data_IF_560452480372
#
_entry.id   IF_560452480372
#
_cell.length_a   1.000
_cell.length_b   1.000
_cell.length_c   1.000
_cell.angle_alpha   90.00
_cell.angle_beta   90.00
_cell.angle_gamma   90.00
#
_symmetry.space_group_name_H-M   'P 1'
#
loop_
_entity.id
_entity.type
_entity.pdbx_description
1 polymer ?
#
# COMPACT_ATOMS: atom_id res chain seq x y z
N UNK A 1 80.93 6.23 -49.34
CA UNK A 1 80.52 6.74 -50.76
C UNK A 1 78.62 6.44 -50.25
N UNK A 2 78.43 7.79 -50.63
CA UNK A 2 76.52 7.24 -50.65
C UNK A 2 75.73 6.85 -49.65
N UNK A 3 74.67 7.77 -49.19
CA UNK A 3 73.51 9.25 -49.29
C UNK A 3 72.77 9.22 -48.07
N UNK A 4 71.90 9.68 -48.01
CA UNK A 4 71.01 10.14 -46.89
C UNK A 4 69.91 9.47 -47.75
N UNK A 5 68.67 8.90 -47.12
CA UNK A 5 67.38 9.86 -47.60
C UNK A 5 66.40 9.09 -46.60
N UNK A 6 65.42 9.97 -46.40
CA UNK A 6 64.02 10.46 -45.23
C UNK A 6 63.05 9.85 -45.83
N UNK A 7 62.02 9.27 -44.57
CA UNK A 7 60.77 10.13 -44.91
C UNK A 7 59.80 8.71 -44.29
N UNK A 8 58.49 9.29 -44.03
CA UNK A 8 57.06 8.53 -42.87
C UNK A 8 56.42 8.34 -44.26
N UNK A 9 55.65 6.92 -44.28
CA UNK A 9 54.72 6.71 -44.55
C UNK A 9 53.79 6.14 -43.57
N UNK A 10 52.39 6.08 -43.36
CA UNK A 10 51.57 5.74 -42.58
C UNK A 10 51.00 4.42 -43.53
N UNK A 11 49.98 3.28 -42.86
CA UNK A 11 49.03 2.31 -42.66
C UNK A 11 48.93 1.89 -41.83
N UNK A 12 47.27 2.02 -41.12
CA UNK A 12 46.37 1.56 -40.33
C UNK A 12 45.66 0.66 -41.17
N UNK A 13 45.50 -0.57 -40.40
CA UNK A 13 44.73 -1.76 -40.60
C UNK A 13 44.45 -2.89 -40.02
N UNK A 14 42.82 -2.57 -39.22
CA UNK A 14 42.77 -3.74 -38.45
C UNK A 14 43.31 -5.22 -37.71
N UNK A 15 42.78 -5.43 -36.59
CA UNK A 15 42.07 -6.72 -35.99
C UNK A 15 43.17 -7.48 -34.77
N UNK A 16 42.86 -7.88 -33.72
CA UNK A 16 42.71 -9.04 -33.68
C UNK A 16 42.08 -9.80 -32.47
N UNK A 17 40.78 -10.76 -32.69
CA UNK A 17 40.22 -11.54 -31.55
C UNK A 17 40.00 -12.50 -32.28
N UNK A 18 40.05 -14.05 -31.25
CA UNK A 18 39.72 -14.15 -30.46
C UNK A 18 40.18 -14.48 -29.05
N UNK A 19 39.69 -13.38 -27.85
CA UNK A 19 40.05 -13.70 -26.63
C UNK A 19 39.08 -15.43 -25.75
N UNK A 20 39.60 -16.31 -25.32
CA UNK A 20 39.44 -17.20 -24.69
C UNK A 20 38.20 -16.98 -23.70
N UNK A 21 36.49 -17.77 -23.78
CA UNK A 21 35.61 -17.71 -23.23
C UNK A 21 35.97 -18.28 -22.20
N UNK A 22 35.86 -18.02 -20.93
CA UNK A 22 35.72 -18.77 -19.64
C UNK A 22 34.63 -17.88 -18.89
N UNK A 23 33.38 -19.08 -19.18
CA UNK A 23 32.37 -19.22 -18.27
C UNK A 23 31.99 -18.24 -16.72
N UNK A 24 31.21 -17.59 -16.58
CA UNK A 24 30.18 -16.68 -15.61
C UNK A 24 30.23 -17.66 -14.50
N UNK A 25 30.80 -17.51 -13.30
CA UNK A 25 30.50 -17.71 -12.03
C UNK A 25 31.03 -16.74 -11.03
N UNK A 26 30.64 -16.12 -10.66
CA UNK A 26 30.38 -15.41 -9.33
C UNK A 26 29.37 -14.14 -9.14
N UNK A 27 28.32 -13.48 -10.10
CA UNK A 27 27.20 -12.82 -9.92
C UNK A 27 26.73 -12.95 -8.93
N UNK A 28 27.09 -13.27 -7.43
CA UNK A 28 26.29 -14.01 -6.65
C UNK A 28 25.94 -12.94 -5.28
N UNK A 29 26.64 -11.69 -5.41
CA UNK A 29 26.36 -10.43 -3.84
C UNK A 29 25.73 -9.27 -4.29
N UNK A 30 25.12 -9.32 -5.61
CA UNK A 30 24.46 -8.47 -6.01
C UNK A 30 22.54 -7.96 -6.30
N UNK A 31 21.86 -9.22 -5.76
CA UNK A 31 20.81 -9.80 -6.77
C UNK A 31 19.72 -9.94 -5.28
N UNK A 32 20.57 -10.29 -4.30
CA UNK A 32 19.80 -10.57 -2.94
C UNK A 32 18.99 -9.16 -2.13
N UNK A 33 19.55 -7.90 -2.44
CA UNK A 33 19.44 -7.10 -1.65
C UNK A 33 18.01 -6.33 -2.27
N UNK A 34 18.17 -6.60 -3.95
CA UNK A 34 17.04 -5.94 -4.51
C UNK A 34 15.57 -6.88 -4.57
N UNK A 35 15.50 -8.28 -4.59
CA UNK A 35 14.94 -9.24 -4.26
C UNK A 35 13.88 -8.93 -2.63
N UNK A 36 15.08 -8.77 -1.59
CA UNK A 36 14.19 -9.07 -0.59
C UNK A 36 13.52 -7.83 0.09
N UNK A 37 13.82 -6.56 -0.75
CA UNK A 37 12.93 -5.78 -0.78
C UNK A 37 11.85 -5.17 -1.02
N UNK A 38 11.59 -6.35 -2.56
CA UNK A 38 10.37 -6.60 -2.57
C UNK A 38 9.71 -7.42 -2.77
N UNK A 39 10.35 -9.04 -1.82
CA UNK A 39 9.19 -9.93 -1.42
C UNK A 39 8.83 -8.61 0.16
N UNK A 40 9.27 -8.41 0.43
CA UNK A 40 8.73 -7.82 1.86
C UNK A 40 7.54 -6.48 1.91
N UNK A 41 8.03 -6.23 0.85
CA UNK A 41 6.62 -4.89 0.23
C UNK A 41 5.76 -5.80 -0.32
N UNK A 42 5.47 -6.83 -0.68
CA UNK A 42 4.58 -7.95 -1.23
C UNK A 42 4.03 -8.55 -0.22
N UNK A 43 4.94 -9.17 0.62
CA UNK A 43 4.37 -9.74 1.93
C UNK A 43 3.36 -8.72 2.76
N UNK A 44 3.57 -7.61 2.74
CA UNK A 44 3.06 -6.30 3.83
C UNK A 44 1.98 -6.03 3.22
N UNK A 45 1.48 -6.34 1.80
CA UNK A 45 -0.01 -5.67 1.46
C UNK A 45 -0.88 -7.12 1.54
N UNK A 46 -0.02 -8.50 1.29
CA UNK A 46 -1.13 -9.87 1.39
C UNK A 46 -1.53 -9.46 3.10
N UNK A 47 -0.55 -8.78 4.03
CA UNK A 47 -1.27 -9.27 5.57
C UNK A 47 -2.83 -9.07 5.69
N UNK A 48 -3.13 -7.72 4.61
CA UNK A 48 -4.86 -7.39 5.03
C UNK A 48 -6.00 -8.43 4.21
N UNK A 49 -5.41 -9.04 3.35
CA UNK A 49 -5.92 -9.24 2.57
C UNK A 49 -7.19 -10.97 3.25
N UNK A 50 -6.59 -11.71 4.25
CA UNK A 50 -6.98 -12.56 5.40
C UNK A 50 -8.31 -11.89 6.31
N UNK A 51 -7.90 -11.02 7.12
CA UNK A 51 -9.17 -10.49 7.82
C UNK A 51 -10.04 -9.49 6.98
N UNK A 52 -9.72 -8.93 6.05
CA UNK A 52 -10.59 -8.65 4.70
C UNK A 52 -11.59 -9.78 4.58
N UNK A 53 -10.97 -10.82 4.17
CA UNK A 53 -12.13 -11.77 3.42
C UNK A 53 -12.95 -12.58 4.66
N UNK A 54 -12.34 -12.99 5.85
CA UNK A 54 -12.72 -13.17 7.02
C UNK A 54 -14.12 -12.26 7.41
N UNK A 55 -13.70 -11.34 7.70
CA UNK A 55 -14.75 -10.50 8.01
C UNK A 55 -16.06 -9.75 6.85
N UNK A 56 -15.24 -10.07 5.94
CA UNK A 56 -16.90 -10.15 4.24
C UNK A 56 -17.55 -11.46 5.02
N UNK A 57 -17.14 -12.36 4.94
CA UNK A 57 -17.38 -14.06 4.83
C UNK A 57 -18.71 -14.18 5.92
N UNK A 58 -17.98 -13.93 7.05
CA UNK A 58 -18.89 -13.73 8.30
C UNK A 58 -19.95 -12.86 8.30
N UNK A 59 -19.87 -11.79 7.94
CA UNK A 59 -20.80 -10.53 7.68
C UNK A 59 -21.92 -11.38 6.52
N UNK A 60 -21.19 -11.74 5.29
CA UNK A 60 -22.29 -11.88 4.42
C UNK A 60 -23.26 -13.46 4.92
N UNK A 61 -22.52 -14.48 5.60
CA UNK A 61 -23.67 -15.41 6.14
C UNK A 61 -24.21 -14.82 7.33
N UNK A 62 -24.37 -13.08 7.61
CA UNK A 62 -25.13 -13.36 9.18
C UNK A 62 -25.94 -12.46 8.63
N UNK A 63 -26.84 -13.84 9.19
CA UNK A 63 -28.64 -13.66 8.83
C UNK A 63 -29.37 -14.53 10.52
N UNK A 64 -30.43 -14.10 10.36
CA UNK A 64 -30.34 -14.85 12.00
C UNK A 64 -32.63 -14.73 11.78
N UNK A 65 -33.28 -15.67 11.99
CA UNK A 65 -34.66 -15.42 12.11
C UNK A 65 -35.31 -16.37 13.03
N UNK A 66 -36.15 -15.38 13.76
CA UNK A 66 -36.70 -16.32 15.19
C UNK A 66 -38.41 -16.13 15.07
N UNK A 67 -38.76 -15.89 16.39
CA UNK A 67 -40.17 -15.90 16.42
C UNK A 67 -40.81 -14.51 16.53
N UNK A 68 -39.95 -13.94 16.81
CA UNK A 68 -39.77 -12.00 16.56
C UNK A 68 -39.93 -11.35 15.10
N UNK A 69 -39.19 -11.97 14.60
CA UNK A 69 -39.02 -12.09 12.86
C UNK A 69 -38.11 -12.52 12.29
N UNK A 70 -37.12 -11.89 11.36
CA UNK A 70 -36.06 -11.94 10.45
C UNK A 70 -35.00 -10.59 9.71
N UNK A 71 -33.71 -10.86 10.28
CA UNK A 71 -32.44 -9.69 10.59
C UNK A 71 -31.56 -10.75 9.51
N UNK A 72 -31.22 -9.57 8.93
CA UNK A 72 -30.08 -9.69 7.62
C UNK A 72 -28.82 -8.85 7.75
N UNK A 73 -27.78 -8.97 7.51
CA UNK A 73 -26.84 -7.65 7.69
C UNK A 73 -27.05 -6.51 6.20
N UNK A 74 -28.02 -7.69 5.28
CA UNK A 74 -28.59 -6.96 4.03
C UNK A 74 -29.62 -5.73 4.28
N UNK A 75 -30.41 -5.57 5.68
CA UNK A 75 -30.88 -4.78 6.35
C UNK A 75 -30.54 -3.44 6.92
N UNK A 76 -29.65 -3.59 7.67
CA UNK A 76 -28.82 -2.34 8.01
C UNK A 76 -27.65 -2.28 7.40
N UNK A 77 -27.58 -0.58 6.86
CA UNK A 77 -26.97 0.01 6.25
C UNK A 77 -25.28 -0.15 6.29
N UNK A 78 -25.23 0.12 7.61
CA UNK A 78 -23.96 0.06 8.63
C UNK A 78 -23.25 -1.27 7.73
N UNK A 79 -23.89 -2.30 8.08
CA UNK A 79 -23.17 -3.72 8.09
C UNK A 79 -23.08 -3.76 6.00
N UNK A 80 -24.26 -3.46 5.40
CA UNK A 80 -23.76 -3.44 4.11
C UNK A 80 -22.73 -2.96 3.42
N UNK A 81 -22.28 -1.48 4.18
CA UNK A 81 -21.59 -0.91 3.50
C UNK A 81 -19.81 -1.15 3.80
N UNK A 82 -20.28 -1.96 5.41
CA UNK A 82 -18.66 -2.69 6.52
C UNK A 82 -18.63 -3.99 5.14
N UNK A 83 -19.06 -4.33 4.71
CA UNK A 83 -18.90 -5.46 3.69
C UNK A 83 -18.32 -4.86 2.34
N UNK A 84 -19.26 -4.40 1.95
CA UNK A 84 -18.34 -3.43 0.50
C UNK A 84 -17.39 -2.96 1.04
N UNK A 85 -16.62 -2.15 1.61
CA UNK A 85 -15.36 -1.06 2.28
C UNK A 85 -14.24 -3.22 2.00
N UNK A 86 -14.69 -3.46 3.28
CA UNK A 86 -13.62 -4.89 3.09
C UNK A 86 -13.66 -5.55 1.78
N UNK A 87 -14.61 -5.92 0.57
CA UNK A 87 -14.46 -6.09 -0.02
C UNK A 87 -13.53 -5.43 -1.59
N UNK A 88 -13.45 -3.93 -1.22
CA UNK A 88 -12.80 -2.98 -2.15
C UNK A 88 -10.88 -2.92 -1.18
N UNK A 89 -11.25 -3.54 -0.43
CA UNK A 89 -9.74 -3.55 0.61
C UNK A 89 -9.24 -4.56 0.07
N UNK A 90 -9.92 -6.16 0.39
CA UNK A 90 -9.66 -7.13 -0.01
C UNK A 90 -9.25 -6.87 -1.65
N UNK A 91 -10.10 -6.62 -2.72
CA UNK A 91 -8.99 -6.05 -4.14
C UNK A 91 -8.01 -5.51 -4.20
N UNK A 92 -7.85 -4.54 -3.63
CA UNK A 92 -7.00 -3.35 -3.52
C UNK A 92 -5.67 -3.47 -3.47
N UNK A 93 -5.95 -4.84 -2.05
CA UNK A 93 -4.78 -5.24 -1.65
C UNK A 93 -4.12 -6.56 -2.32
N UNK A 94 -4.73 -7.41 -3.11
CA UNK A 94 -4.50 -8.07 -4.02
C UNK A 94 -3.77 -7.54 -5.69
N UNK A 95 -4.35 -6.42 -5.96
CA UNK A 95 -4.37 -5.82 -7.25
C UNK A 95 -2.62 -5.14 -6.85
N UNK A 96 -2.71 -4.48 -5.69
CA UNK A 96 -1.21 -3.87 -5.09
C UNK A 96 0.21 -4.80 -4.94
N UNK A 97 -0.68 -6.06 -4.57
CA UNK A 97 0.76 -7.10 -3.78
C UNK A 97 0.88 -7.60 -5.81
N UNK A 98 0.06 -8.01 -6.50
CA UNK A 98 0.30 -8.14 -7.90
C UNK A 98 1.73 -6.95 -8.70
N UNK A 99 0.58 -6.14 -8.33
CA UNK A 99 1.59 -4.48 -8.52
C UNK A 99 3.03 -4.58 -8.47
N UNK A 100 3.53 -4.99 -7.11
CA UNK A 100 4.67 -5.36 -6.31
C UNK A 100 5.26 -6.53 -6.85
N UNK A 101 5.10 -7.08 -7.22
CA UNK A 101 5.99 -8.79 -7.22
C UNK A 101 5.88 -8.13 -8.94
N UNK A 102 6.04 -7.81 -9.66
CA UNK A 102 5.66 -7.37 -11.03
C UNK A 102 7.85 -6.70 -11.60
N UNK A 103 8.43 -7.47 -12.18
CA UNK A 103 9.88 -6.59 -12.16
C UNK A 103 10.05 -5.77 -12.59
N UNK A 104 9.46 -4.04 -12.35
CA UNK A 104 9.10 -3.02 -12.66
C UNK A 104 10.15 -1.72 -11.20
N UNK A 105 10.94 -1.12 -12.20
CA UNK A 105 11.56 -0.40 -11.32
C UNK A 105 10.23 0.91 -11.14
N UNK A 106 9.85 1.12 -9.60
CA UNK A 106 9.27 2.10 -9.27
C UNK A 106 9.47 3.54 -9.80
N UNK A 107 7.97 4.02 -10.47
CA UNK A 107 8.18 5.49 -10.59
C UNK A 107 8.04 6.23 -9.62
N UNK A 108 8.82 7.46 -9.01
CA UNK A 108 8.44 7.84 -8.19
C UNK A 108 6.43 8.68 -7.46
N UNK A 109 6.00 8.63 -9.00
CA UNK A 109 4.55 8.78 -9.25
C UNK A 109 3.92 7.73 -8.37
N UNK A 110 4.43 6.42 -8.86
CA UNK A 110 3.92 5.24 -8.54
C UNK A 110 3.60 5.05 -7.07
N UNK A 111 4.86 5.49 -6.63
CA UNK A 111 4.66 5.71 -4.70
C UNK A 111 3.95 6.13 -3.96
N UNK A 112 4.02 8.10 -4.81
CA UNK A 112 3.34 8.29 -4.17
C UNK A 112 1.04 7.99 -4.15
N UNK A 113 0.99 7.33 -5.63
CA UNK A 113 -0.27 6.80 -5.47
C UNK A 113 -0.69 5.82 -4.63
N UNK A 114 0.26 4.68 -4.62
CA UNK A 114 0.29 3.28 -3.46
C UNK A 114 0.02 4.51 -1.95
N UNK A 115 0.48 5.14 -1.70
CA UNK A 115 0.22 6.15 -0.64
C UNK A 115 -0.98 7.01 -0.38
N UNK A 116 -1.05 7.65 -0.95
CA UNK A 116 -2.58 7.91 -1.66
C UNK A 116 -3.53 7.15 -0.80
N UNK A 117 -3.70 6.28 -1.70
CA UNK A 117 -4.72 4.96 -1.86
C UNK A 117 -4.53 4.19 -0.70
N UNK A 118 -3.40 3.86 -0.24
CA UNK A 118 -3.26 3.12 1.56
C UNK A 118 -4.36 4.36 2.43
N UNK A 119 -4.07 5.23 2.06
CA UNK A 119 -4.56 5.97 3.24
C UNK A 119 -5.81 6.42 2.96
N UNK A 120 -6.57 6.18 1.74
CA UNK A 120 -8.17 6.36 1.39
C UNK A 120 -8.72 5.00 1.93
N UNK A 121 -7.85 4.02 1.87
CA UNK A 121 -8.78 2.71 2.47
C UNK A 121 -8.58 2.96 3.80
N UNK A 122 -7.37 3.06 4.46
CA UNK A 122 -7.44 3.36 6.15
C UNK A 122 -9.24 3.82 6.26
N UNK A 123 -9.17 5.68 6.13
CA UNK A 123 -10.55 5.54 6.17
C UNK A 123 -11.71 5.01 5.81
N UNK A 124 -11.15 4.61 4.47
CA UNK A 124 -12.71 4.08 4.48
C UNK A 124 -13.25 3.30 5.12
N UNK A 125 -12.00 2.05 5.44
CA UNK A 125 -12.30 1.00 6.50
C UNK A 125 -13.11 1.20 7.88
N UNK A 126 -11.73 2.47 8.26
CA UNK A 126 -12.20 3.00 9.73
C UNK A 126 -13.52 3.50 9.68
N UNK A 127 -14.33 4.31 8.87
CA UNK A 127 -15.68 5.03 8.48
C UNK A 127 -16.53 3.69 8.65
N UNK A 128 -16.43 2.67 8.20
CA UNK A 128 -16.93 1.26 8.27
C UNK A 128 -17.26 0.33 9.40
N UNK A 129 -16.33 0.47 10.08
CA UNK A 129 -15.82 0.14 11.17
C UNK A 129 -16.66 0.52 12.60
N UNK A 130 -16.72 1.84 12.01
CA UNK A 130 -16.97 3.09 13.23
C UNK A 130 -18.99 2.67 13.10
N UNK A 131 -19.19 3.09 11.87
CA UNK A 131 -20.51 3.25 11.50
C UNK A 131 -21.17 1.67 12.06
N UNK A 132 -20.78 0.78 12.02
CA UNK A 132 -21.01 -0.77 12.29
C UNK A 132 -21.26 -0.99 13.70
N UNK A 133 -20.08 -0.44 14.88
CA UNK A 133 -19.76 -0.19 15.64
C UNK A 133 -20.71 0.55 16.62
N UNK A 134 -21.26 1.70 15.87
CA UNK A 134 -22.24 2.80 16.22
C UNK A 134 -23.91 2.08 16.52
N UNK A 135 -23.97 0.99 14.82
CA UNK A 135 -25.20 0.46 15.00
C UNK A 135 -25.38 -0.85 16.02
N UNK A 136 -24.19 -1.58 16.43
CA UNK A 136 -24.41 -2.50 17.16
C UNK A 136 -24.29 -1.66 18.43
N UNK A 137 -23.82 -1.25 19.09
CA UNK A 137 -24.12 -0.36 20.19
C UNK A 137 -25.42 0.16 20.58
N UNK A 138 -26.16 0.46 19.78
CA UNK A 138 -27.62 0.86 19.21
C UNK A 138 -28.10 -0.91 19.65
N UNK A 139 -28.25 -2.06 18.82
CA UNK A 139 -28.71 -3.04 19.14
C UNK A 139 -28.33 -3.94 19.91
N UNK A 140 -27.09 -3.46 21.09
CA UNK A 140 -26.96 -4.10 22.37
C UNK A 140 -27.51 -2.92 23.45
N UNK A 141 -27.70 -1.51 23.54
CA UNK A 141 -28.02 -0.87 24.57
C UNK A 141 -29.22 -0.50 24.16
N UNK A 142 -29.36 -0.33 23.22
CA UNK A 142 -30.26 0.68 22.94
C UNK A 142 -30.50 2.16 22.81
N UNK A 143 -31.54 2.85 22.89
CA UNK A 143 -31.70 4.40 22.76
C UNK A 143 -33.15 4.95 22.82
N UNK A 144 -33.14 5.61 24.39
CA UNK A 144 -34.80 5.17 24.65
C UNK A 144 -35.46 7.01 24.12
N UNK A 145 -34.12 7.70 23.71
CA UNK A 145 -34.50 9.13 23.47
C UNK A 145 -34.64 8.88 21.67
N UNK A 146 -34.51 8.38 20.90
CA UNK A 146 -35.22 8.06 20.13
C UNK A 146 -36.04 6.59 19.94
N UNK A 147 -36.39 6.20 20.92
CA UNK A 147 -37.25 4.70 20.63
C UNK A 147 -36.89 3.70 20.76
N UNK A 148 -35.28 3.60 20.31
CA UNK A 148 -35.14 1.97 19.99
C UNK A 148 -34.55 1.17 21.10
N UNK A 149 -35.16 0.33 20.96
CA UNK A 149 -34.99 -1.40 21.49
C UNK A 149 -33.33 -2.24 21.64
N UNK A 150 -33.41 -2.37 23.01
CA UNK A 150 -32.13 -4.03 22.18
C UNK A 150 -32.49 -4.92 21.30
N UNK A 151 -31.48 -5.26 20.67
CA UNK A 151 -32.09 -6.16 19.08
C UNK A 151 -31.38 -7.46 20.14
N UNK A 152 -30.47 -6.74 20.56
CA UNK A 152 -29.26 -8.43 20.71
C UNK A 152 -29.80 -9.06 21.62
N UNK A 153 -30.27 -8.98 22.42
CA UNK A 153 -31.53 -9.49 23.15
C UNK A 153 -32.41 -10.72 22.36
N UNK A 154 -32.42 -10.30 21.88
CA UNK A 154 -33.93 -11.37 20.42
C UNK A 154 -33.16 -12.02 19.78
N UNK A 155 -31.92 -11.13 19.09
CA UNK A 155 -30.88 -11.84 18.49
C UNK A 155 -29.42 -12.31 18.40
N UNK A 156 -29.45 -12.70 19.30
CA UNK A 156 -27.82 -13.17 20.07
C UNK A 156 -27.15 -14.12 19.05
N UNK A 157 -27.36 -14.53 18.01
CA UNK A 157 -26.47 -15.00 17.17
C UNK A 157 -25.80 -14.24 16.33
N UNK A 158 -27.19 -13.69 15.85
CA UNK A 158 -26.66 -12.34 14.56
C UNK A 158 -25.90 -11.61 15.31
N UNK A 159 -25.90 -11.45 16.37
CA UNK A 159 -25.29 -9.80 17.10
C UNK A 159 -23.50 -10.23 17.36
N UNK A 160 -23.84 -11.43 17.95
CA UNK A 160 -22.58 -12.02 18.23
C UNK A 160 -21.28 -12.41 16.68
N UNK A 161 -22.34 -12.72 15.61
CA UNK A 161 -21.26 -13.15 14.25
C UNK A 161 -21.03 -11.18 13.83
N UNK A 162 -21.79 -10.62 13.83
CA UNK A 162 -21.92 -8.61 13.59
C UNK A 162 -20.97 -8.60 14.17
N UNK A 163 -20.34 -8.96 15.88
CA UNK A 163 -19.23 -8.10 16.52
C UNK A 163 -18.06 -8.78 16.39
N UNK A 164 -17.91 -10.30 15.96
CA UNK A 164 -16.70 -10.62 15.50
C UNK A 164 -16.42 -10.37 14.04
N UNK A 165 -17.10 -9.60 13.16
CA UNK A 165 -16.86 -9.28 12.04
C UNK A 165 -16.05 -8.09 11.88
N UNK A 166 -16.87 -6.81 12.35
CA UNK A 166 -16.60 -5.69 13.55
C UNK A 166 -15.12 -5.26 13.61
N UNK A 167 -15.23 -6.39 14.83
CA UNK A 167 -13.73 -6.58 15.66
C UNK A 167 -12.64 -6.78 14.59
N UNK A 168 -12.73 -8.00 13.50
CA UNK A 168 -11.78 -8.38 12.68
C UNK A 168 -11.79 -7.00 11.62
N UNK A 169 -12.33 -6.29 11.36
CA UNK A 169 -12.76 -5.23 10.75
C UNK A 169 -11.70 -4.05 11.24
N UNK A 170 -11.58 -3.71 13.13
CA UNK A 170 -10.67 -3.02 13.20
C UNK A 170 -9.34 -3.34 13.00
N UNK A 171 -9.12 -4.72 13.13
CA UNK A 171 -7.49 -5.67 12.75
C UNK A 171 -7.28 -5.23 10.82
N UNK A 172 -8.68 -4.87 10.07
CA UNK A 172 -7.95 -4.49 8.80
C UNK A 172 -7.04 -3.31 8.91
N UNK A 173 -8.21 -2.32 10.12
CA UNK A 173 -7.84 -0.65 9.91
C UNK A 173 -6.64 -0.37 10.43
N UNK A 174 -6.04 -1.63 11.43
CA UNK A 174 -4.41 -1.20 12.24
C UNK A 174 -3.72 -2.01 11.39
N UNK A 175 -4.12 -2.53 10.04
CA UNK A 175 -3.03 -3.32 8.64
C UNK A 175 -2.84 -2.02 8.09
N UNK A 176 -4.27 -1.45 7.87
CA UNK A 176 -3.79 -0.35 6.67
C UNK A 176 -3.08 0.57 7.39
N UNK A 177 -3.42 1.03 8.64
CA UNK A 177 -2.76 2.29 8.95
C UNK A 177 -0.93 1.70 9.05
N UNK A 178 -0.68 0.47 9.43
CA UNK A 178 0.91 0.32 9.38
C UNK A 178 1.26 0.48 7.82
N UNK A 179 0.19 -0.01 6.80
CA UNK A 179 0.92 0.28 5.61
C UNK A 179 1.42 1.66 5.47
N UNK A 180 0.24 2.64 5.83
CA UNK A 180 0.91 4.29 5.22
C UNK A 180 1.82 4.51 6.14
N UNK A 181 1.60 4.14 7.01
CA UNK A 181 2.99 4.51 8.03
C UNK A 181 4.14 4.92 7.21
N UNK A 182 4.35 2.87 7.16
CA UNK A 182 5.37 2.45 6.15
C UNK A 182 5.82 3.25 5.12
N UNK A 183 4.65 3.28 4.11
CA UNK A 183 4.83 3.83 3.19
C UNK A 183 5.18 5.35 2.88
N UNK A 184 4.24 6.05 4.13
CA UNK A 184 5.19 7.85 4.55
C UNK A 184 6.35 7.30 4.68
N UNK A 185 7.08 6.49 5.37
CA UNK A 185 8.45 6.40 6.08
C UNK A 185 9.20 6.34 4.68
N UNK A 186 9.11 5.39 3.89
CA UNK A 186 9.77 5.50 3.05
C UNK A 186 9.96 6.59 1.94
N UNK A 187 8.99 6.90 1.70
CA UNK A 187 8.41 8.08 0.95
C UNK A 187 9.78 9.19 1.38
N UNK A 188 9.54 9.64 2.61
CA UNK A 188 10.29 10.96 3.56
C UNK A 188 11.60 11.05 3.83
N UNK A 189 12.07 9.24 3.82
CA UNK A 189 13.60 8.39 4.03
C UNK A 189 14.37 8.71 2.99
N UNK A 190 13.24 8.42 1.47
CA UNK A 190 14.44 8.34 0.08
C UNK A 190 14.29 9.34 -0.37
N UNK A 191 13.52 10.50 0.43
CA UNK A 191 13.46 11.98 -0.58
C UNK A 191 14.07 12.76 0.28
N UNK A 192 15.29 12.81 0.93
CA UNK A 192 16.31 13.87 1.27
C UNK A 192 15.98 15.18 0.22
N UNK A 193 16.22 15.62 0.57
CA UNK A 193 16.11 17.28 -0.55
C UNK A 193 17.76 17.56 -0.95
N UNK A 194 17.89 17.92 -2.37
CA UNK A 194 19.04 17.95 -2.90
C UNK A 194 19.92 19.08 -2.01
N UNK A 195 21.33 18.29 -1.12
CA UNK A 195 21.96 18.66 -0.61
C UNK A 195 22.50 20.02 -1.22
N UNK A 196 22.31 21.30 -1.37
CA UNK A 196 22.62 22.55 -2.03
C UNK A 196 24.17 22.18 -1.79
N UNK A 197 25.02 21.88 -2.80
CA UNK A 197 26.54 22.01 -2.45
C UNK A 197 26.99 23.16 -2.15
N UNK A 198 27.36 23.42 -1.15
CA UNK A 198 27.62 25.11 -1.18
C UNK A 198 29.13 25.40 -1.72
N UNK A 199 29.24 24.57 -3.00
CA UNK A 199 30.64 24.69 -3.49
C UNK A 199 29.77 25.85 -4.90
N UNK A 200 28.33 26.11 -5.10
CA UNK A 200 27.73 27.43 -5.51
C UNK A 200 27.50 28.64 -4.69
N UNK A 201 28.16 29.08 -4.19
CA UNK A 201 28.12 30.39 -3.56
C UNK A 201 28.98 31.49 -4.64
N UNK A 202 27.99 31.13 -6.05
CA UNK A 202 28.38 32.89 -6.36
C UNK A 202 27.03 34.00 -6.00
N UNK A 203 27.10 35.30 -5.55
CA UNK A 203 26.08 36.11 -5.17
C UNK A 203 26.22 36.70 -6.42
N UNK A 204 24.95 36.64 -6.95
CA UNK A 204 24.33 37.82 -8.19
C UNK A 204 22.78 37.75 -7.73
N UNK A 205 22.48 37.95 -6.52
CA UNK A 205 21.08 38.59 -6.16
C UNK A 205 21.36 39.98 -6.78
N UNK A 206 20.76 40.58 -7.94
CA UNK A 206 21.04 41.94 -8.16
C UNK A 206 19.18 42.16 -7.24
N UNK A 207 19.15 42.38 -6.74
CA UNK A 207 17.71 42.88 -5.56
C UNK A 207 17.46 44.70 -6.66
N UNK A 208 16.95 44.75 -7.14
CA UNK A 208 16.71 45.93 -7.93
C UNK A 208 15.94 46.63 -6.48
N UNK A 209 16.75 47.43 -5.65
CA UNK A 209 15.95 48.55 -5.11
C UNK A 209 15.40 49.81 -5.81
N UNK A 210 13.83 49.56 -5.53
CA UNK A 210 13.42 50.65 -6.23
C UNK A 210 13.58 51.99 -5.33
N UNK A 211 13.79 53.47 -5.40
CA UNK A 211 13.94 54.26 -4.89
C UNK A 211 12.48 54.96 -5.59
N UNK A 212 12.44 55.71 -4.44
CA UNK A 212 10.81 56.63 -4.70
C UNK A 212 11.79 57.84 -4.30
#
# INVERSE_FOLDING_TARGET
MREKETNNNAGAISSPTPMLQVHDRDQAAGDTNNGGMRTTETLLRLIPIAPCIAALVVMLHNSQTNDFGSVSYSHLGAFRYLVHVNGICAGYSLLSAVIAAMPRPPKMSQAWTFFFLDQVMTYLVLAAGAASTEVLYLAFKGNPAITWSSACSSFPTFCHKATASVAVTFVVVASYALLSLISSYKLFTNYQPPTLNPAISKPSIQVATFHA
#
